data_IF_634658638005
#
_entry.id   IF_634658638005
#
_cell.length_a   1.000
_cell.length_b   1.000
_cell.length_c   1.000
_cell.angle_alpha   90.00
_cell.angle_beta   90.00
_cell.angle_gamma   90.00
#
_symmetry.space_group_name_H-M   'P 1'
#
loop_
_entity.id
_entity.type
_entity.pdbx_description
1 polymer ?
#
# COMPACT_ATOMS: atom_id res chain seq x y z
N UNK A 1 -16.10 13.10 2.16
CA UNK A 1 -16.21 12.80 0.34
C UNK A 1 -15.00 12.29 0.32
N UNK A 2 -13.68 12.49 0.42
CA UNK A 2 -12.94 12.26 -0.24
C UNK A 2 -12.16 10.98 -0.08
N UNK A 3 -12.76 10.65 1.65
CA UNK A 3 -12.14 9.09 1.59
C UNK A 3 -13.50 7.79 1.61
N UNK A 4 -14.44 8.56 1.19
CA UNK A 4 -15.64 7.46 0.75
C UNK A 4 -15.54 7.19 -0.97
N UNK A 5 -14.84 7.76 -1.97
CA UNK A 5 -14.46 7.58 -3.28
C UNK A 5 -13.32 7.09 -3.35
N UNK A 6 -12.35 7.36 -2.39
CA UNK A 6 -10.80 7.15 -2.31
C UNK A 6 -10.54 5.85 -3.73
N UNK A 7 -11.42 5.24 -3.57
CA UNK A 7 -11.18 3.90 -4.56
C UNK A 7 -11.19 4.04 -5.95
N UNK A 8 -12.25 4.90 -6.27
CA UNK A 8 -12.53 5.81 -7.62
C UNK A 8 -11.44 6.70 -7.95
N UNK A 9 -10.55 7.41 -7.04
CA UNK A 9 -10.06 8.90 -7.60
C UNK A 9 -8.42 7.90 -8.10
N UNK A 10 -8.25 8.65 -9.23
CA UNK A 10 -7.15 8.37 -10.46
C UNK A 10 -5.84 9.60 -9.96
N UNK A 11 -6.36 10.98 -9.55
CA UNK A 11 -6.02 11.92 -8.74
C UNK A 11 -6.78 13.41 -8.32
N UNK A 12 -6.28 14.11 -7.66
CA UNK A 12 -7.02 15.10 -6.95
C UNK A 12 -6.20 16.27 -7.69
N UNK A 13 -6.97 17.33 -8.58
CA UNK A 13 -6.42 18.69 -8.23
C UNK A 13 -6.69 19.51 -7.47
N UNK A 14 -5.77 20.52 -6.93
CA UNK A 14 -6.32 21.11 -5.42
C UNK A 14 -5.91 22.34 -5.37
N UNK A 15 -6.80 23.23 -5.91
CA UNK A 15 -6.54 24.79 -5.16
C UNK A 15 -6.16 25.24 -4.19
N UNK A 16 -4.88 26.15 -3.71
CA UNK A 16 -4.54 26.68 -2.41
C UNK A 16 -5.95 27.81 -1.87
N UNK A 17 -5.77 28.32 -2.54
CA UNK A 17 -7.27 29.18 -2.07
C UNK A 17 -8.89 28.84 -2.53
N UNK A 18 -9.19 27.92 -0.83
CA UNK A 18 -10.35 27.71 -1.31
C UNK A 18 -10.87 28.12 0.33
N UNK A 19 -12.30 28.54 -0.03
CA UNK A 19 -13.20 28.92 1.37
C UNK A 19 -13.03 27.25 2.50
N UNK A 20 -13.31 27.98 4.00
CA UNK A 20 -13.73 27.07 5.24
C UNK A 20 -12.54 25.99 5.24
N UNK A 21 -11.52 25.68 4.31
CA UNK A 21 -10.51 24.46 4.32
C UNK A 21 -9.51 25.02 2.96
N UNK A 22 -8.21 25.57 3.67
CA UNK A 22 -7.21 25.71 2.43
C UNK A 22 -6.56 24.52 1.96
N UNK A 23 -6.40 24.89 0.79
CA UNK A 23 -5.15 22.83 -0.04
C UNK A 23 -4.37 22.57 0.86
N UNK A 24 -3.62 23.68 1.62
CA UNK A 24 -2.70 22.88 2.72
C UNK A 24 -3.23 21.68 3.66
N UNK A 25 -4.32 22.82 4.05
CA UNK A 25 -4.95 21.90 5.71
C UNK A 25 -5.60 20.93 4.66
N UNK A 26 -5.94 20.83 3.27
CA UNK A 26 -6.87 19.06 2.68
C UNK A 26 -5.62 18.14 2.44
N UNK A 27 -4.30 18.92 2.02
CA UNK A 27 -3.18 18.25 1.87
C UNK A 27 -2.48 17.35 3.05
N UNK A 28 -2.62 18.03 4.19
CA UNK A 28 -2.10 17.94 5.57
C UNK A 28 -2.97 16.53 5.76
N UNK A 29 -3.88 16.75 5.45
CA UNK A 29 -5.08 15.84 5.92
C UNK A 29 -4.89 14.54 5.32
N UNK A 30 -4.59 14.50 4.22
CA UNK A 30 -4.28 13.48 3.06
C UNK A 30 -3.18 12.74 3.12
N UNK A 31 -1.78 13.42 4.20
CA UNK A 31 -0.86 12.76 4.16
C UNK A 31 -1.25 12.33 5.32
N UNK A 32 -1.58 12.70 6.53
CA UNK A 32 -1.52 12.00 8.10
C UNK A 32 -2.61 10.89 7.73
N UNK A 33 -3.81 10.49 7.02
CA UNK A 33 -4.56 9.55 7.11
C UNK A 33 -3.41 8.46 5.35
N UNK A 34 -2.25 8.82 5.31
CA UNK A 34 -1.81 8.13 4.29
C UNK A 34 -2.35 7.44 2.88
N UNK A 35 -3.25 8.53 2.63
CA UNK A 35 -4.52 8.71 1.34
C UNK A 35 -3.67 9.27 0.50
N UNK A 36 -2.26 10.34 0.64
CA UNK A 36 -1.57 10.77 -0.71
C UNK A 36 -0.62 9.44 -1.08
N UNK A 37 -0.21 8.23 -0.37
CA UNK A 37 0.71 7.30 -0.93
C UNK A 37 0.01 6.73 -2.41
N UNK A 38 -1.53 6.64 -2.24
CA UNK A 38 -2.36 5.90 -3.20
C UNK A 38 -3.02 7.08 -4.66
N UNK A 39 -2.97 8.56 -3.82
CA UNK A 39 -4.14 9.56 -4.50
C UNK A 39 -3.13 10.37 -4.84
N UNK A 40 -2.60 10.54 -6.26
CA UNK A 40 -1.43 11.67 -6.47
C UNK A 40 -2.33 13.38 -6.27
N UNK A 41 -1.69 14.26 -5.72
CA UNK A 41 -2.36 15.26 -5.59
C UNK A 41 -1.44 16.38 -6.07
N UNK A 42 -1.80 17.40 -7.60
CA UNK A 42 -1.30 18.47 -7.94
C UNK A 42 -1.72 19.53 -7.28
N UNK A 43 -1.30 20.69 -6.56
CA UNK A 43 -1.48 21.61 -5.95
C UNK A 43 -1.63 22.44 -7.52
N UNK A 44 -2.41 23.61 -7.66
CA UNK A 44 -2.53 24.39 -8.56
C UNK A 44 -2.91 26.17 -7.67
N UNK A 45 -1.71 26.71 -7.92
CA UNK A 45 -2.61 28.37 -7.28
C UNK A 45 -2.05 29.51 -8.29
N UNK A 46 -2.40 30.84 -7.83
CA UNK A 46 -1.74 32.05 -8.45
C UNK A 46 -0.96 32.78 -6.97
N UNK A 47 -0.18 32.04 -6.42
CA UNK A 47 1.01 31.87 -5.32
C UNK A 47 1.99 31.52 -6.06
N UNK A 48 3.20 32.11 -6.75
CA UNK A 48 4.28 31.16 -7.42
C UNK A 48 5.71 31.72 -6.25
N UNK A 49 5.27 32.37 -5.12
CA UNK A 49 6.84 31.98 -4.14
C UNK A 49 7.26 30.68 -4.00
N UNK A 50 8.49 30.70 -3.82
CA UNK A 50 9.07 29.63 -3.31
C UNK A 50 8.99 28.75 -2.24
N UNK A 51 8.12 29.70 -1.12
CA UNK A 51 7.80 29.27 0.30
C UNK A 51 7.05 28.41 -0.07
N UNK A 52 5.67 28.88 -0.60
CA UNK A 52 4.09 27.54 -1.07
C UNK A 52 4.16 26.75 -1.70
N UNK A 53 5.16 26.76 -2.78
CA UNK A 53 5.67 25.88 -3.49
C UNK A 53 6.81 24.46 -3.21
N UNK A 54 7.88 25.08 -2.13
CA UNK A 54 8.19 24.08 -1.25
C UNK A 54 7.62 23.36 -0.25
N UNK A 55 6.62 24.23 0.05
CA UNK A 55 5.83 24.06 1.55
C UNK A 55 4.55 22.98 1.06
N UNK A 56 4.03 22.73 -0.51
CA UNK A 56 3.42 22.07 -0.88
C UNK A 56 3.73 20.60 -1.01
N UNK A 57 5.68 20.44 -1.69
CA UNK A 57 6.09 19.38 -1.73
C UNK A 57 6.31 18.67 -0.77
N UNK A 58 7.01 19.34 0.34
CA UNK A 58 6.85 19.01 2.13
C UNK A 58 5.82 17.98 2.95
N UNK A 59 4.65 18.67 2.23
CA UNK A 59 3.06 17.92 2.53
C UNK A 59 3.09 17.18 1.57
N UNK A 60 4.06 16.82 0.73
CA UNK A 60 3.42 15.43 -0.42
C UNK A 60 2.90 15.51 -1.20
N UNK A 61 2.79 16.88 -1.83
CA UNK A 61 2.29 17.05 -3.51
C UNK A 61 2.72 16.72 -4.60
N UNK A 62 2.51 15.46 -5.36
CA UNK A 62 3.30 15.12 -6.44
C UNK A 62 3.75 16.23 -7.63
N UNK A 63 2.59 17.44 -7.71
CA UNK A 63 3.37 18.33 -8.37
C UNK A 63 2.79 19.78 -8.09
N UNK A 64 3.32 20.66 -8.51
CA UNK A 64 2.56 22.37 -8.39
C UNK A 64 2.34 23.04 -9.55
N UNK A 65 1.36 23.47 -10.10
CA UNK A 65 0.84 24.46 -11.36
C UNK A 65 0.69 26.01 -10.99
N UNK A 66 1.71 26.42 -11.31
CA UNK A 66 1.00 28.15 -11.17
C UNK A 66 0.01 28.87 -12.27
N UNK A 67 -0.71 29.55 -11.90
CA UNK A 67 -1.97 30.05 -12.78
C UNK A 67 -0.89 31.82 -13.50
N UNK A 68 -1.07 32.41 -14.27
CA UNK A 68 -1.75 31.40 -15.61
C UNK A 68 -1.14 30.22 -16.00
N UNK A 69 -1.68 28.89 -16.25
CA UNK A 69 -1.37 27.76 -17.15
C UNK A 69 -1.74 27.49 -18.76
N UNK A 70 -0.82 26.80 -19.13
CA UNK A 70 -1.51 26.22 -20.52
C UNK A 70 -2.19 24.90 -19.88
N UNK A 71 -3.77 24.62 -20.45
CA UNK A 71 -4.12 23.64 -20.38
C UNK A 71 -3.93 22.36 -21.36
N UNK A 72 -2.55 22.49 -22.30
CA UNK A 72 -2.39 21.52 -22.66
C UNK A 72 -0.68 21.09 -22.14
N UNK A 73 -0.40 21.49 -21.32
CA UNK A 73 0.80 20.99 -19.81
C UNK A 73 0.22 20.86 -18.55
N UNK A 74 -1.09 21.58 -18.44
CA UNK A 74 -1.57 20.77 -17.06
C UNK A 74 -2.06 19.18 -17.71
N UNK A 75 -2.30 18.84 -18.52
CA UNK A 75 -3.38 17.65 -18.84
C UNK A 75 -1.92 16.41 -19.05
N UNK A 76 -0.97 17.29 -19.62
CA UNK A 76 0.28 16.39 -20.01
C UNK A 76 0.62 15.79 -18.44
N UNK A 77 0.67 17.01 -17.66
CA UNK A 77 1.05 16.54 -15.71
C UNK A 77 0.35 15.55 -15.12
N UNK A 78 -0.96 16.04 -15.34
CA UNK A 78 -2.14 14.99 -15.11
C UNK A 78 -1.63 13.49 -15.34
N UNK A 79 -1.70 13.30 -16.62
CA UNK A 79 -1.82 12.31 -17.64
C UNK A 79 -0.40 11.50 -17.20
N UNK A 80 0.62 12.43 -17.18
CA UNK A 80 2.17 11.56 -16.77
C UNK A 80 1.71 11.16 -15.15
N UNK A 81 1.20 12.06 -14.10
CA UNK A 81 0.67 11.64 -12.55
C UNK A 81 0.60 10.19 -12.82
N UNK A 82 -0.65 10.36 -13.34
CA UNK A 82 -2.15 9.38 -13.18
C UNK A 82 -1.60 8.14 -14.05
N UNK A 83 -0.59 7.99 -14.74
CA UNK A 83 0.05 6.58 -15.44
C UNK A 83 1.56 6.27 -14.30
N UNK A 84 1.91 6.79 -14.00
CA UNK A 84 3.12 6.89 -12.94
C UNK A 84 2.16 5.71 -11.62
N UNK A 85 1.62 6.43 -11.07
CA UNK A 85 0.49 5.64 -9.64
C UNK A 85 -0.27 4.59 -10.42
N UNK A 86 -1.09 4.33 -11.22
CA UNK A 86 -1.49 3.37 -12.12
C UNK A 86 -0.23 2.17 -11.59
N UNK A 87 1.11 2.25 -12.71
CA UNK A 87 2.38 1.62 -12.89
C UNK A 87 2.53 0.90 -11.54
N UNK A 88 2.45 1.98 -10.42
CA UNK A 88 3.33 1.81 -9.04
C UNK A 88 2.09 0.78 -8.55
N UNK A 89 0.56 0.63 -8.40
CA UNK A 89 -0.53 -0.09 -7.97
C UNK A 89 0.08 -1.26 -8.40
N UNK A 90 -0.02 -1.63 -9.70
CA UNK A 90 0.34 -2.24 -10.65
C UNK A 90 1.59 -3.50 -9.59
N UNK A 91 2.39 -2.59 -9.58
CA UNK A 91 4.03 -3.53 -9.64
C UNK A 91 3.77 -3.77 -8.21
N UNK A 92 3.03 -3.48 -6.72
CA UNK A 92 2.68 -3.71 -5.70
C UNK A 92 1.43 -5.04 -5.83
N UNK A 93 0.41 -4.29 -6.90
CA UNK A 93 -0.51 -5.97 -7.07
C UNK A 93 0.31 -7.22 -7.27
N UNK A 94 1.28 -6.61 -8.34
CA UNK A 94 2.04 -8.20 -8.48
C UNK A 94 2.72 -9.12 -7.93
N UNK A 95 3.45 -8.04 -7.06
CA UNK A 95 4.58 -8.24 -5.78
C UNK A 95 3.28 -9.23 -4.73
N UNK A 96 2.65 -8.44 -4.13
CA UNK A 96 1.31 -9.15 -3.68
C UNK A 96 1.14 -10.85 -3.76
N UNK A 97 0.30 -10.94 -5.55
CA UNK A 97 0.20 -12.44 -5.82
C UNK A 97 1.20 -12.66 -6.04
N UNK A 98 2.75 -12.46 -6.29
CA UNK A 98 3.63 -13.71 -6.41
C UNK A 98 3.66 -14.12 -5.16
N UNK A 99 3.84 -13.27 -3.97
CA UNK A 99 3.91 -13.54 -2.41
C UNK A 99 2.64 -14.88 -1.92
N UNK A 100 1.76 -14.22 -2.52
CA UNK A 100 0.37 -15.62 -2.18
C UNK A 100 0.58 -16.44 -3.12
N UNK A 101 1.37 -16.71 -4.08
CA UNK A 101 1.61 -17.99 -5.32
C UNK A 101 2.77 -18.90 -4.62
N UNK A 102 3.76 -17.96 -3.72
CA UNK A 102 4.89 -18.77 -3.59
C UNK A 102 4.36 -19.30 -2.28
N UNK A 103 3.63 -18.39 -0.98
CA UNK A 103 2.86 -19.04 0.34
C UNK A 103 2.20 -20.88 -0.05
N UNK A 104 1.41 -20.70 -1.40
CA UNK A 104 0.47 -21.72 -2.01
C UNK A 104 1.40 -22.61 -2.17
N UNK A 105 2.32 -22.77 -3.23
CA UNK A 105 3.74 -23.64 -3.48
C UNK A 105 4.20 -24.16 -2.34
N UNK A 106 4.37 -23.32 -0.98
CA UNK A 106 5.31 -23.72 -0.12
C UNK A 106 4.22 -24.55 0.56
N UNK A 107 2.87 -24.86 0.81
CA UNK A 107 1.67 -25.39 1.28
C UNK A 107 1.64 -26.66 0.68
N UNK A 108 1.48 -26.63 -0.91
CA UNK A 108 1.42 -27.56 -1.55
C UNK A 108 2.77 -29.04 -1.71
N UNK A 109 3.88 -28.34 -1.27
CA UNK A 109 5.45 -28.76 -1.58
C UNK A 109 5.09 -29.69 0.07
N UNK A 110 4.83 -29.34 1.28
CA UNK A 110 4.59 -29.45 2.86
C UNK A 110 3.45 -30.67 2.23
N UNK A 111 2.68 -30.69 1.76
CA UNK A 111 1.70 -31.44 1.63
C UNK A 111 2.09 -32.93 1.17
N UNK A 112 2.65 -32.64 -0.02
CA UNK A 112 3.23 -33.89 -1.15
C UNK A 112 4.61 -34.43 0.06
N UNK A 113 5.47 -33.75 0.44
CA UNK A 113 6.12 -34.45 1.35
C UNK A 113 5.89 -35.07 2.90
N UNK A 114 4.89 -34.66 3.14
CA UNK A 114 3.96 -35.59 4.34
C UNK A 114 3.48 -36.50 3.82
N UNK A 115 3.04 -36.50 2.60
CA UNK A 115 2.09 -37.62 1.86
C UNK A 115 3.37 -38.73 1.55
N UNK A 116 4.37 -38.29 1.35
CA UNK A 116 5.87 -39.20 0.86
C UNK A 116 6.02 -39.83 2.37
N UNK A 117 6.35 -39.49 3.28
CA UNK A 117 6.54 -40.11 4.62
C UNK A 117 5.66 -40.34 5.18
N UNK A 118 4.48 -39.97 4.52
CA UNK A 118 3.09 -41.06 5.24
C UNK A 118 3.46 -42.43 4.76
N UNK A 119 3.60 -42.31 3.63
CA UNK A 119 3.56 -43.49 2.56
C UNK A 119 4.78 -44.56 2.66
N UNK A 120 5.72 -44.12 3.27
CA UNK A 120 7.18 -44.50 3.54
C UNK A 120 7.13 -45.72 5.08
N UNK A 121 6.62 -44.96 5.80
CA UNK A 121 6.63 -45.02 7.46
C UNK A 121 5.01 -45.48 8.29
N UNK A 122 3.89 -46.09 6.89
CA UNK A 122 2.97 -46.47 7.22
C UNK A 122 1.95 -45.99 8.25
N UNK A 123 2.28 -44.69 8.63
CA UNK A 123 1.65 -43.68 9.75
C UNK A 123 0.58 -42.69 9.01
N UNK A 124 -0.37 -42.58 9.18
CA UNK A 124 -1.42 -41.97 8.35
C UNK A 124 -1.14 -40.24 8.67
N UNK A 125 -1.66 -39.79 7.01
CA UNK A 125 -1.57 -38.05 7.08
C UNK A 125 -2.25 -37.29 8.18
N UNK A 126 -3.31 -38.06 8.85
CA UNK A 126 -3.96 -37.35 9.68
C UNK A 126 -2.99 -36.99 11.36
N UNK A 127 -1.64 -37.62 11.63
CA UNK A 127 -1.19 -37.63 12.50
C UNK A 127 0.35 -36.22 12.03
N UNK A 128 0.86 -36.10 10.73
CA UNK A 128 1.16 -34.42 10.45
C UNK A 128 0.93 -33.50 10.08
N UNK A 129 -0.55 -33.76 9.68
CA UNK A 129 -1.62 -32.30 9.75
C UNK A 129 -1.56 -31.72 11.26
N UNK A 130 -2.10 -32.73 11.96
CA UNK A 130 -2.23 -32.45 13.38
C UNK A 130 -1.10 -31.95 14.43
N UNK A 131 -0.10 -32.29 14.07
CA UNK A 131 1.32 -32.04 14.74
C UNK A 131 1.39 -30.65 14.12
N UNK A 132 1.42 -30.66 12.73
CA UNK A 132 1.32 -28.93 12.05
C UNK A 132 0.35 -27.91 12.48
N UNK A 133 -1.12 -28.29 12.66
CA UNK A 133 -1.70 -27.11 13.40
C UNK A 133 -1.47 -27.15 15.37
N UNK A 134 -0.78 -28.16 15.53
CA UNK A 134 -0.60 -27.82 17.04
C UNK A 134 0.70 -27.11 17.26
N UNK A 135 1.58 -27.08 16.46
CA UNK A 135 2.69 -26.40 16.43
C UNK A 135 2.60 -24.70 16.18
N UNK A 136 1.42 -24.83 14.32
CA UNK A 136 0.96 -23.35 14.24
C UNK A 136 0.45 -22.67 15.55
N UNK A 137 -1.04 -23.39 16.42
CA UNK A 137 -1.45 -23.01 17.60
C UNK A 137 -0.67 -22.43 18.72
N UNK A 138 0.94 -23.16 19.00
CA UNK A 138 1.68 -23.15 20.15
C UNK A 138 2.93 -21.52 19.69
N UNK A 139 2.85 -21.38 17.89
CA UNK A 139 3.68 -20.54 18.03
C UNK A 139 2.90 -19.12 17.80
N UNK A 140 1.47 -18.96 17.40
CA UNK A 140 0.42 -18.48 17.79
C UNK A 140 0.30 -17.46 19.10
N UNK A 141 0.55 -18.53 20.06
CA UNK A 141 0.16 -18.26 22.10
C UNK A 141 1.27 -17.75 21.79
N UNK A 142 2.51 -18.02 21.60
CA UNK A 142 3.99 -17.63 22.30
C UNK A 142 4.33 -16.34 21.62
N UNK A 143 3.72 -16.18 20.44
CA UNK A 143 3.72 -14.61 19.58
C UNK A 143 2.48 -13.29 20.30
N UNK A 144 1.47 -14.57 20.76
CA UNK A 144 0.85 -13.45 21.65
C UNK A 144 1.22 -13.04 23.04
N UNK A 145 1.97 -14.03 23.53
CA UNK A 145 2.87 -13.39 24.83
C UNK A 145 4.16 -13.54 24.71
N UNK A 146 4.86 -12.53 23.62
CA UNK A 146 6.04 -12.22 23.16
C UNK A 146 6.54 -11.28 23.84
N UNK A 147 5.77 -10.50 25.16
CA UNK A 147 6.90 -10.10 25.52
C UNK A 147 8.20 -10.44 26.27
N UNK A 148 8.14 -11.38 26.22
CA UNK A 148 8.94 -12.92 26.75
C UNK A 148 10.21 -13.16 25.79
N UNK A 149 9.77 -13.86 24.21
CA UNK A 149 10.34 -13.85 23.41
C UNK A 149 10.70 -13.20 22.49
N UNK A 150 11.55 -12.90 22.23
CA UNK A 150 12.27 -12.39 20.45
C UNK A 150 12.13 -13.19 19.41
N UNK A 151 11.02 -13.43 19.34
CA UNK A 151 10.45 -14.36 17.62
C UNK A 151 9.85 -13.43 16.94
N UNK A 152 10.15 -13.77 15.87
CA UNK A 152 9.04 -12.85 15.20
C UNK A 152 8.58 -13.66 13.76
N UNK A 153 7.49 -13.19 13.23
CA UNK A 153 6.63 -13.49 12.86
C UNK A 153 7.19 -14.20 11.41
N UNK A 154 8.51 -14.43 11.22
CA UNK A 154 8.90 -14.09 9.48
C UNK A 154 9.96 -15.26 9.71
N UNK A 155 9.87 -16.12 11.34
CA UNK A 155 10.44 -17.07 11.49
C UNK A 155 9.57 -18.44 12.00
#
# INVERSE_FOLDING_TARGET
>A
ALQAEAGNLALVLLDINMPVMDGFEVLKAMNANHTIEDIPVIMISSDDSDAAIRRSYELGASDYVNRPFDARIVYRRVTNTSKLYAKQRRLVQMVSDQIRARENNTDTLVGVLSHIVEFRNGESGAHVRHIRTITEMLLHRLLENSNKYSISAEQ
#
